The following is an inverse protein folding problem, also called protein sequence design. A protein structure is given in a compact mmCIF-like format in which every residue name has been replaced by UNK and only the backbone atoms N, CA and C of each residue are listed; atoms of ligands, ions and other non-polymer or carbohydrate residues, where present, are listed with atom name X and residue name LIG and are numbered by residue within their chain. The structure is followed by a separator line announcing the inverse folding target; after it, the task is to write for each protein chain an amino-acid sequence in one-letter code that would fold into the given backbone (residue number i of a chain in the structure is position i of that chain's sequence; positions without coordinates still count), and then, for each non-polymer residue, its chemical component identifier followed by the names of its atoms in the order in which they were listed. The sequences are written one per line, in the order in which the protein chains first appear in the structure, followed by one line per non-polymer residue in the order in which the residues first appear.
data_IF_914254587942
#
_entry.id   IF_914254587942
#
_cell.length_a   1.000
_cell.length_b   1.000
_cell.length_c   1.000
_cell.angle_alpha   90.00
_cell.angle_beta   90.00
_cell.angle_gamma   90.00
#
_symmetry.space_group_name_H-M   'P 1'
#
loop_
_entity.id
_entity.type
_entity.pdbx_description
1 polymer ?
#
# COMPACT_ATOMS: atom_id res chain seq x y z
N UNK A 1 -41.32 16.36 -3.90
CA UNK A 1 -40.18 16.21 -4.65
C UNK A 1 -39.08 17.36 -2.95
N UNK A 2 -38.42 16.81 -2.67
CA UNK A 2 -37.14 17.25 -1.40
C UNK A 2 -36.15 17.70 -2.25
N UNK A 3 -35.82 19.02 -1.67
CA UNK A 3 -34.30 19.69 -2.18
C UNK A 3 -33.58 20.24 -0.83
N UNK A 4 -32.45 19.57 -1.43
CA UNK A 4 -31.39 20.14 -0.05
C UNK A 4 -29.92 20.06 -1.12
N UNK A 5 -29.18 21.00 0.00
CA UNK A 5 -27.92 21.42 -0.66
C UNK A 5 -26.54 20.32 -0.18
N UNK A 6 -25.66 20.34 -0.83
CA UNK A 6 -24.93 19.29 -0.41
C UNK A 6 -23.19 20.16 -1.01
N UNK A 7 -22.16 20.64 0.37
CA UNK A 7 -20.78 21.71 0.19
C UNK A 7 -20.48 20.79 1.20
N UNK A 8 -19.20 20.81 -0.11
CA UNK A 8 -17.37 19.76 0.13
C UNK A 8 -16.31 20.79 1.10
N UNK A 9 -16.53 20.85 2.44
CA UNK A 9 -15.64 21.64 2.99
C UNK A 9 -14.10 20.78 2.53
N UNK A 10 -12.90 21.46 2.45
CA UNK A 10 -11.79 20.81 2.16
C UNK A 10 -10.46 21.10 3.36
N UNK A 11 -10.14 20.80 4.12
CA UNK A 11 -9.04 21.11 4.92
C UNK A 11 -8.09 20.36 4.50
N UNK A 12 -6.85 21.16 4.59
CA UNK A 12 -5.12 20.60 4.66
C UNK A 12 -4.75 20.32 5.64
N UNK A 13 -4.14 19.41 6.28
CA UNK A 13 -3.58 19.02 7.74
C UNK A 13 -2.10 18.78 7.14
N UNK A 14 -1.35 19.98 7.51
CA UNK A 14 0.05 19.74 6.69
C UNK A 14 1.03 19.09 7.70
N UNK A 15 1.46 17.91 6.77
CA UNK A 15 2.52 16.87 7.45
C UNK A 15 2.13 15.43 7.10
N UNK A 16 1.11 15.36 6.43
CA UNK A 16 1.04 14.01 6.13
C UNK A 16 0.13 14.07 4.60
N UNK A 17 -0.14 15.19 3.90
CA UNK A 17 -1.55 15.31 3.16
C UNK A 17 -2.55 14.17 3.60
N UNK A 18 -2.71 14.61 4.87
CA UNK A 18 -4.05 14.19 5.58
C UNK A 18 -5.39 15.12 4.95
N UNK A 19 -6.15 14.64 4.39
CA UNK A 19 -6.96 15.58 3.84
C UNK A 19 -8.19 15.46 4.24
N UNK A 20 -8.90 16.13 5.39
CA UNK A 20 -10.16 16.15 6.02
C UNK A 20 -11.06 16.53 4.90
N UNK A 21 -12.71 15.96 4.39
CA UNK A 21 -13.05 16.42 3.35
C UNK A 21 -14.21 16.71 4.15
N UNK A 22 -15.21 17.55 4.26
CA UNK A 22 -16.68 17.47 5.31
C UNK A 22 -17.43 17.46 4.79
N UNK A 23 -18.19 16.43 4.01
CA UNK A 23 -19.53 17.07 3.30
C UNK A 23 -21.20 17.62 4.24
N UNK A 24 -21.21 18.54 4.07
CA UNK A 24 -22.27 19.86 4.89
C UNK A 24 -23.74 19.35 4.30
N UNK A 25 -24.70 18.70 4.93
CA UNK A 25 -25.87 18.94 3.97
C UNK A 25 -26.89 20.01 4.53
N UNK A 26 -27.21 20.88 3.68
CA UNK A 26 -28.27 21.69 4.23
C UNK A 26 -29.76 21.28 3.79
N UNK A 27 -30.59 21.58 5.07
CA UNK A 27 -32.04 21.03 4.36
C UNK A 27 -32.95 21.98 4.55
N UNK A 28 -33.55 22.53 4.34
CA UNK A 28 -34.36 23.82 4.95
C UNK A 28 -35.75 23.73 5.45
N UNK A 29 -35.79 22.34 5.32
CA UNK A 29 -37.63 21.90 5.81
C UNK A 29 -37.66 20.59 6.46
N UNK A 30 -38.36 20.47 7.86
CA UNK A 30 -38.40 19.49 8.43
C UNK A 30 -39.17 17.96 7.44
N UNK A 31 -39.50 18.23 6.97
CA UNK A 31 -39.93 16.74 5.26
C UNK A 31 -38.83 16.71 4.97
N UNK A 32 -38.21 17.15 4.88
CA UNK A 32 -37.04 17.01 4.03
C UNK A 32 -36.46 16.23 4.49
N UNK A 33 -36.01 16.72 6.29
CA UNK A 33 -34.86 16.53 7.04
C UNK A 33 -35.79 14.79 7.34
N UNK A 34 -36.92 14.79 7.65
CA UNK A 34 -37.19 13.55 8.28
C UNK A 34 -36.74 12.33 7.26
N UNK A 35 -37.22 12.51 5.96
CA UNK A 35 -36.80 11.59 4.85
C UNK A 35 -35.59 11.59 4.68
N UNK A 36 -34.33 12.69 4.72
CA UNK A 36 -33.13 12.19 5.02
C UNK A 36 -32.82 11.44 6.08
N UNK A 37 -33.26 11.83 7.25
CA UNK A 37 -32.88 11.02 8.83
C UNK A 37 -33.51 9.53 8.73
N UNK A 38 -34.14 9.52 7.95
CA UNK A 38 -34.83 8.33 7.85
C UNK A 38 -34.16 7.11 6.92
N UNK A 39 -33.55 7.81 6.09
CA UNK A 39 -33.03 7.23 4.70
C UNK A 39 -31.58 6.80 5.44
N UNK A 40 -30.82 7.86 5.48
CA UNK A 40 -29.44 7.52 6.30
C UNK A 40 -28.86 6.43 6.79
N UNK A 41 -30.05 6.15 8.10
CA UNK A 41 -30.32 4.68 8.90
C UNK A 41 -30.33 3.34 7.41
N UNK A 42 -30.55 3.79 6.49
CA UNK A 42 -30.95 2.78 5.41
C UNK A 42 -30.06 2.39 4.11
N UNK A 43 -28.33 2.73 4.14
CA UNK A 43 -27.73 2.78 2.93
C UNK A 43 -28.02 3.60 2.56
N UNK A 44 -27.73 5.04 2.74
CA UNK A 44 -28.63 6.17 1.54
C UNK A 44 -27.31 6.31 0.28
N UNK A 45 -25.83 6.39 0.64
CA UNK A 45 -24.86 6.87 0.16
C UNK A 45 -24.73 6.44 -1.05
N UNK A 46 -25.18 4.79 -0.90
CA UNK A 46 -25.01 3.75 -2.24
C UNK A 46 -25.69 3.14 -2.61
N UNK A 47 -26.90 3.20 -2.15
CA UNK A 47 -28.00 2.72 -2.63
C UNK A 47 -29.14 3.71 -3.73
N UNK A 48 -29.00 5.12 -2.96
CA UNK A 48 -29.96 5.66 -3.82
C UNK A 48 -29.50 6.76 -4.58
N UNK A 49 -29.78 6.61 -5.77
CA UNK A 49 -29.85 7.71 -6.88
C UNK A 49 -30.33 9.25 -6.69
N UNK A 50 -29.77 10.11 -6.69
CA UNK A 50 -30.03 11.62 -6.66
C UNK A 50 -29.90 12.42 -7.80
N UNK A 51 -30.87 13.16 -8.38
CA UNK A 51 -30.78 14.02 -9.67
C UNK A 51 -29.82 15.51 -8.86
N UNK A 52 -28.72 15.86 -9.59
CA UNK A 52 -27.67 16.99 -9.02
C UNK A 52 -27.81 17.80 -9.62
N UNK A 53 -27.67 18.87 -9.10
CA UNK A 53 -27.82 20.03 -10.39
C UNK A 53 -26.33 20.57 -10.15
N UNK A 54 -25.29 20.86 -10.95
CA UNK A 54 -23.81 21.09 -10.88
C UNK A 54 -24.07 22.13 -12.18
N UNK A 55 -23.80 23.43 -11.50
CA UNK A 55 -24.10 24.60 -12.62
C UNK A 55 -25.00 24.59 -13.44
N UNK A 56 -24.57 24.56 -14.72
CA UNK A 56 -25.72 24.28 -16.17
C UNK A 56 -26.02 22.41 -16.10
N UNK A 57 -25.41 21.77 -15.57
CA UNK A 57 -25.45 19.98 -15.82
C UNK A 57 -26.53 19.25 -14.65
N UNK A 58 -27.47 18.96 -15.65
CA UNK A 58 -27.88 17.76 -14.19
C UNK A 58 -27.52 16.35 -14.23
N UNK A 59 -26.87 15.90 -12.99
CA UNK A 59 -26.38 14.82 -13.27
C UNK A 59 -27.14 13.48 -11.91
N UNK A 60 -27.68 12.58 -12.67
CA UNK A 60 -27.97 11.22 -11.66
C UNK A 60 -27.36 10.21 -11.11
N UNK A 61 -26.62 10.41 -9.83
CA UNK A 61 -25.97 9.48 -9.36
C UNK A 61 -25.87 9.48 -7.65
N UNK A 62 -25.44 8.43 -7.31
CA UNK A 62 -25.42 8.00 -5.81
C UNK A 62 -24.46 9.28 -4.95
N UNK A 63 -24.82 9.70 -3.74
CA UNK A 63 -23.51 10.46 -2.98
C UNK A 63 -22.22 9.76 -2.88
N UNK A 64 -21.64 8.73 -2.95
CA UNK A 64 -20.85 8.00 -3.16
C UNK A 64 -19.87 8.38 -4.35
N UNK A 65 -20.94 8.00 -5.89
CA UNK A 65 -20.09 8.23 -7.01
C UNK A 65 -20.18 9.76 -6.90
N UNK A 66 -20.87 11.07 -6.58
CA UNK A 66 -20.51 12.08 -6.53
C UNK A 66 -19.27 12.61 -5.76
N UNK A 67 -18.95 12.22 -4.53
CA UNK A 67 -18.08 12.38 -4.08
C UNK A 67 -16.27 11.29 -4.34
N UNK A 68 -16.65 10.74 -4.81
CA UNK A 68 -15.31 9.83 -5.30
C UNK A 68 -14.98 10.50 -7.22
N UNK A 69 -16.15 10.85 -7.79
CA UNK A 69 -15.83 11.47 -9.07
C UNK A 69 -14.89 13.09 -8.52
N UNK A 70 -15.51 13.76 -7.44
CA UNK A 70 -14.82 14.79 -7.07
C UNK A 70 -13.55 14.22 -6.54
N UNK A 71 -13.60 13.87 -5.26
CA UNK A 71 -12.38 13.11 -5.21
C UNK A 71 -11.12 12.72 -6.03
N UNK A 72 -11.69 11.77 -7.18
CA UNK A 72 -10.28 11.36 -8.25
C UNK A 72 -10.08 12.51 -9.11
N UNK A 73 -11.30 13.47 -9.59
CA UNK A 73 -11.04 14.34 -10.81
C UNK A 73 -10.11 15.66 -10.35
N UNK A 74 -10.78 16.14 -9.07
CA UNK A 74 -9.97 17.27 -7.88
C UNK A 74 -9.08 16.80 -7.57
N UNK A 75 -8.57 15.79 -6.97
CA UNK A 75 -7.47 15.58 -5.96
C UNK A 75 -6.34 14.77 -6.25
N UNK A 76 -7.14 13.42 -7.17
CA UNK A 76 -6.14 12.27 -7.49
C UNK A 76 -6.16 12.81 -9.40
N UNK A 77 -5.38 13.61 -10.13
CA UNK A 77 -5.40 13.97 -11.07
C UNK A 77 -4.50 12.72 -12.03
N UNK A 78 -4.32 11.46 -11.14
CA UNK A 78 -3.86 10.48 -12.57
C UNK A 78 -4.45 10.22 -13.72
N UNK A 79 -5.72 10.54 -13.80
CA UNK A 79 -6.38 10.32 -15.17
C UNK A 79 -6.80 11.52 -15.90
N UNK A 80 -6.07 12.56 -15.57
CA UNK A 80 -6.60 13.94 -15.97
C UNK A 80 -4.81 14.85 -16.27
N UNK A 81 -3.88 14.25 -15.68
CA UNK A 81 -2.76 14.66 -15.69
C UNK A 81 -1.81 13.99 -17.18
N UNK A 82 -1.39 14.59 -17.89
CA UNK A 82 -0.38 13.68 -18.70
C UNK A 82 0.84 13.57 -17.98
N UNK A 83 1.47 14.21 -17.23
CA UNK A 83 3.03 13.88 -16.50
C UNK A 83 2.47 12.53 -15.82
N UNK A 84 1.55 12.57 -15.08
CA UNK A 84 0.87 11.56 -14.28
C UNK A 84 0.92 10.28 -15.19
N UNK A 85 0.10 10.39 -16.28
CA UNK A 85 -0.09 9.38 -17.09
C UNK A 85 0.80 8.59 -17.54
N UNK A 86 1.62 9.62 -17.99
CA UNK A 86 3.04 8.99 -18.81
C UNK A 86 4.07 8.55 -17.72
N UNK A 87 3.99 9.24 -16.77
CA UNK A 87 4.75 8.39 -15.39
C UNK A 87 4.51 6.66 -15.16
N UNK A 88 2.99 6.94 -15.08
CA UNK A 88 2.00 5.65 -14.89
C UNK A 88 2.74 4.60 -15.94
N UNK A 89 3.25 5.27 -17.10
CA UNK A 89 3.11 4.40 -18.68
C UNK A 89 4.37 4.00 -18.16
N UNK A 90 5.63 4.87 -18.07
CA UNK A 90 6.61 4.17 -18.38
C UNK A 90 7.36 3.42 -17.05
N UNK A 91 6.27 3.48 -15.81
CA UNK A 91 6.51 2.47 -14.49
C UNK A 91 6.65 1.15 -15.07
N UNK A 92 7.96 0.44 -14.52
CA UNK A 92 8.09 -0.84 -14.94
C UNK A 92 8.51 -1.68 -13.27
N UNK A 93 7.51 -2.54 -13.21
CA UNK A 93 7.49 -3.39 -12.06
C UNK A 93 8.88 -4.10 -11.58
N UNK A 94 9.00 -4.58 -13.01
CA UNK A 94 10.43 -5.39 -12.52
C UNK A 94 11.15 -4.65 -12.30
N UNK A 95 11.07 -3.43 -12.30
CA UNK A 95 12.84 -2.59 -12.02
C UNK A 95 12.69 -2.12 -10.82
N UNK A 96 12.99 -1.89 -9.48
CA UNK A 96 12.83 -1.68 -8.16
C UNK A 96 13.06 -0.51 -7.97
N UNK A 97 13.85 0.08 -8.76
CA UNK A 97 14.01 2.04 -8.48
C UNK A 97 12.71 2.55 -9.16
N UNK A 98 11.84 2.03 -10.03
CA UNK A 98 10.81 2.19 -10.94
C UNK A 98 9.00 2.54 -9.61
N UNK A 99 9.38 1.85 -8.76
CA UNK A 99 7.93 2.38 -7.45
C UNK A 99 8.58 3.28 -6.69
N UNK A 100 9.88 3.77 -6.67
CA UNK A 100 9.76 4.78 -5.82
C UNK A 100 10.07 6.13 -7.18
N UNK A 101 10.45 6.10 -8.13
CA UNK A 101 10.02 6.67 -8.99
C UNK A 101 8.68 7.51 -9.48
N UNK A 102 7.78 6.78 -9.70
CA UNK A 102 7.07 6.65 -9.52
C UNK A 102 6.06 7.09 -7.90
N UNK A 103 6.23 6.66 -6.86
CA UNK A 103 5.37 7.54 -5.66
C UNK A 103 6.34 8.85 -5.79
N UNK A 104 7.84 9.16 -6.13
CA UNK A 104 8.18 10.68 -6.10
C UNK A 104 7.29 11.53 -6.90
N UNK A 105 6.96 11.00 -8.17
CA UNK A 105 6.25 12.11 -9.37
C UNK A 105 4.81 12.13 -8.69
N UNK A 106 4.62 11.32 -8.29
CA UNK A 106 2.87 11.61 -7.86
C UNK A 106 3.50 12.56 -6.41
N UNK A 107 4.33 12.65 -5.77
CA UNK A 107 4.56 13.70 -4.58
C UNK A 107 4.97 14.91 -5.92
N UNK A 108 5.56 14.96 -6.43
CA UNK A 108 6.12 16.09 -7.38
C UNK A 108 5.00 16.53 -8.04
N UNK A 109 4.06 15.96 -8.60
CA UNK A 109 2.87 16.29 -9.13
C UNK A 109 1.26 16.98 -8.33
N UNK A 110 1.18 16.14 -7.46
CA UNK A 110 0.36 16.21 -7.00
C UNK A 110 0.00 16.99 -5.35
N UNK A 111 1.30 16.55 -4.53
CA UNK A 111 1.92 16.76 -3.56
C UNK A 111 1.52 15.75 -2.97
N UNK A 112 1.37 14.89 -3.04
CA UNK A 112 0.85 13.45 -2.27
C UNK A 112 1.80 12.46 -1.84
N UNK A 113 1.82 12.29 -0.64
CA UNK A 113 3.49 11.24 -0.07
C UNK A 113 2.72 10.04 -0.50
N UNK A 114 2.30 8.70 -1.32
CA UNK A 114 2.21 7.62 -1.13
C UNK A 114 3.07 6.53 -0.23
N UNK A 115 2.25 5.89 0.41
CA UNK A 115 3.20 4.60 1.23
C UNK A 115 3.07 3.54 0.33
N UNK A 116 4.31 2.78 0.71
CA UNK A 116 4.77 1.82 -0.36
C UNK A 116 4.59 0.15 0.39
N UNK A 117 3.56 -0.38 0.12
CA UNK A 117 3.32 -1.65 0.70
C UNK A 117 3.58 -2.56 -0.52
N UNK A 118 4.95 -2.99 -0.53
CA UNK A 118 5.08 -4.05 -0.83
C UNK A 118 5.55 -3.63 -2.45
N UNK A 119 4.39 -3.75 -3.38
CA UNK A 119 4.81 -3.78 -4.92
C UNK A 119 3.44 -2.66 -5.11
N UNK A 120 2.37 -1.86 -4.04
CA UNK A 120 1.45 -1.53 -3.99
C UNK A 120 1.69 0.06 -3.71
N UNK A 121 1.55 1.20 -4.01
CA UNK A 121 1.39 2.52 -3.74
C UNK A 121 -0.44 2.49 -3.14
N UNK A 122 -0.43 3.09 -1.85
CA UNK A 122 -1.20 3.49 -1.27
C UNK A 122 -1.52 4.82 -0.48
N UNK A 123 -2.72 5.07 -0.29
CA UNK A 123 -2.92 6.31 0.03
C UNK A 123 -4.03 6.17 1.37
N UNK A 124 -3.97 7.00 2.52
CA UNK A 124 -4.19 6.24 3.43
C UNK A 124 -5.71 7.13 3.27
N UNK A 125 -6.11 6.92 3.48
CA UNK A 125 -8.09 7.36 3.20
C UNK A 125 -8.88 6.56 4.45
N UNK A 126 -9.54 7.16 4.96
CA UNK A 126 -10.28 6.76 6.35
C UNK A 126 -11.68 7.43 5.44
N UNK A 127 -12.72 7.21 5.59
CA UNK A 127 -14.07 7.91 5.76
C UNK A 127 -15.27 6.54 6.10
N UNK A 128 -15.72 7.70 7.22
CA UNK A 128 -17.28 6.84 7.71
C UNK A 128 -18.17 8.54 7.63
N UNK A 129 -19.66 7.88 7.51
CA UNK A 129 -21.09 8.65 7.64
C UNK A 129 -21.66 8.00 8.89
N UNK A 130 -21.21 7.19 9.25
CA UNK A 130 -22.02 6.88 10.67
C UNK A 130 -21.63 7.92 12.32
N UNK A 131 -20.71 8.61 12.14
CA UNK A 131 -19.71 9.57 12.69
C UNK A 131 -20.46 11.67 12.38
N UNK A 132 -21.84 11.79 12.64
CA UNK A 132 -21.90 12.75 12.36
C UNK A 132 -22.31 13.51 13.39
N UNK A 133 -22.50 15.17 12.76
CA UNK A 133 -23.32 15.94 13.95
C UNK A 133 -24.53 16.87 13.27
N UNK A 134 -25.68 16.56 13.70
CA UNK A 134 -26.75 17.33 13.39
C UNK A 134 -26.52 19.01 14.20
N UNK A 135 -26.81 19.90 12.94
CA UNK A 135 -27.05 21.36 13.80
C UNK A 135 -28.68 21.59 13.49
N UNK A 136 -29.58 21.46 14.50
CA UNK A 136 -30.72 21.68 14.78
C UNK A 136 -31.10 23.15 15.11
N UNK A 137 -31.27 24.22 14.24
CA UNK A 137 -31.64 25.49 14.52
C UNK A 137 -32.95 26.06 14.55
N UNK A 138 -33.61 25.05 14.56
CA UNK A 138 -35.16 25.06 13.54
C UNK A 138 -36.07 24.64 14.93
N UNK A 139 -35.45 23.86 15.84
CA UNK A 139 -35.81 23.11 17.19
C UNK A 139 -36.64 21.74 16.32
N UNK A 140 -36.61 21.24 14.92
CA UNK A 140 -36.80 19.81 14.31
C UNK A 140 -37.27 18.85 15.43
N UNK A 141 -36.23 18.65 16.39
CA UNK A 141 -36.17 17.30 17.00
C UNK A 141 -36.93 17.66 18.59
N UNK A 142 -37.81 17.06 18.99
CA UNK A 142 -37.82 16.62 20.49
C UNK A 142 -37.41 16.30 20.98
N UNK A 143 -36.14 16.99 21.99
CA UNK A 143 -35.69 16.01 22.94
C UNK A 143 -36.09 15.65 24.18
N UNK A 144 -35.99 14.45 24.41
CA UNK A 144 -37.05 13.74 24.95
C UNK A 144 -35.86 13.01 25.57
N UNK A 145 -36.20 11.82 26.97
CA UNK A 145 -35.89 11.26 27.82
C UNK A 145 -34.96 9.93 27.02
N UNK A 146 -34.71 9.57 25.52
CA UNK A 146 -33.81 9.06 24.93
C UNK A 146 -32.43 9.67 24.31
N UNK A 147 -32.50 10.99 24.80
CA UNK A 147 -31.30 11.95 24.40
C UNK A 147 -30.34 12.32 25.80
N UNK A 148 -29.27 12.10 26.10
CA UNK A 148 -28.70 12.50 26.83
C UNK A 148 -27.51 13.44 26.46
N UNK A 149 -27.62 14.55 27.78
CA UNK A 149 -27.08 15.81 27.57
C UNK A 149 -25.45 15.45 27.62
N UNK A 150 -24.49 15.93 26.39
CA UNK A 150 -22.83 15.46 26.12
C UNK A 150 -22.21 16.80 26.87
N UNK A 151 -22.75 18.25 27.29
CA UNK A 151 -22.33 19.24 27.60
C UNK A 151 -23.14 19.87 28.87
N UNK A 152 -22.11 20.77 29.73
CA UNK A 152 -22.48 20.88 30.85
C UNK A 152 -22.52 22.85 30.58
N UNK A 153 -22.16 23.00 29.50
CA UNK A 153 -22.52 24.66 29.20
C UNK A 153 -23.31 24.68 27.78
N UNK A 154 -22.90 23.67 27.02
CA UNK A 154 -24.07 23.70 25.57
C UNK A 154 -25.45 23.00 25.55
N UNK A 155 -26.07 23.55 24.57
CA UNK A 155 -26.92 22.55 24.19
C UNK A 155 -26.80 21.63 23.35
N UNK A 156 -26.32 20.66 23.74
CA UNK A 156 -25.51 19.18 22.63
C UNK A 156 -26.18 18.06 23.81
N UNK A 157 -26.82 17.14 22.85
CA UNK A 157 -27.19 16.04 23.22
C UNK A 157 -26.96 14.92 22.14
N UNK A 158 -26.42 13.42 22.71
CA UNK A 158 -26.51 12.53 21.83
C UNK A 158 -27.92 11.73 22.43
N UNK A 159 -28.18 11.44 21.50
CA UNK A 159 -29.31 9.55 21.26
C UNK A 159 -28.73 8.36 21.23
N UNK A 160 -29.38 7.89 22.06
CA UNK A 160 -28.84 6.78 23.10
C UNK A 160 -29.32 5.67 22.11
N UNK A 161 -30.26 6.23 20.72
CA UNK A 161 -30.81 4.56 19.91
C UNK A 161 -29.55 4.70 18.71
N UNK A 162 -29.40 6.06 18.00
CA UNK A 162 -28.68 5.93 16.77
C UNK A 162 -27.09 6.73 17.00
N UNK A 163 -27.07 6.93 18.32
CA UNK A 163 -25.70 7.66 18.53
C UNK A 163 -25.21 8.71 17.72
N UNK A 164 -26.33 9.69 17.54
CA UNK A 164 -26.42 11.32 16.86
C UNK A 164 -26.06 12.13 18.05
N UNK A 165 -25.39 12.71 17.48
CA UNK A 165 -24.95 14.30 18.15
C UNK A 165 -25.97 15.34 17.71
N UNK A 166 -26.82 15.86 18.49
CA UNK A 166 -27.39 16.74 18.19
C UNK A 166 -27.21 18.07 19.15
N UNK A 167 -26.91 19.28 18.59
CA UNK A 167 -26.92 20.71 18.68
C UNK A 167 -28.18 21.27 18.61
N UNK A 168 -28.44 22.03 19.36
CA UNK A 168 -30.02 23.10 19.23
C UNK A 168 -29.52 24.20 19.38
N UNK A 169 -28.20 24.85 19.00
CA UNK A 169 -27.84 26.46 19.33
C UNK A 169 -26.47 26.83 18.25
N UNK A 170 -27.05 27.32 17.28
CA UNK A 170 -25.84 27.49 16.33
C UNK A 170 -25.22 28.99 16.86
N UNK A 171 -24.92 29.68 17.64
CA UNK A 171 -24.07 30.81 18.13
C UNK A 171 -23.20 30.00 19.08
N UNK A 172 -23.29 28.73 19.30
CA UNK A 172 -22.17 27.91 20.14
C UNK A 172 -21.53 26.72 19.10
N UNK A 173 -22.05 26.76 17.72
CA UNK A 173 -21.62 25.58 17.35
C UNK A 173 -20.46 25.36 16.51
N UNK A 174 -19.29 26.57 16.53
CA UNK A 174 -18.22 26.77 15.85
C UNK A 174 -16.92 25.87 16.88
N UNK A 175 -17.37 26.16 18.46
CA UNK A 175 -16.36 25.73 19.33
C UNK A 175 -16.46 23.80 19.71
N UNK A 176 -18.44 23.87 19.27
CA UNK A 176 -18.66 22.47 19.26
C UNK A 176 -17.72 21.67 18.12
N UNK A 177 -18.26 22.10 16.77
CA UNK A 177 -17.80 21.83 15.90
C UNK A 177 -16.24 21.20 15.82
N UNK A 178 -15.65 21.71 16.09
CA UNK A 178 -14.27 22.00 15.99
C UNK A 178 -13.80 20.78 17.07
N UNK A 179 -14.11 20.14 18.37
CA UNK A 179 -14.12 19.46 18.98
C UNK A 179 -14.30 18.42 18.54
N UNK A 180 -15.48 18.43 17.87
CA UNK A 180 -15.80 16.98 17.41
C UNK A 180 -15.04 16.50 16.36
N UNK A 181 -14.78 17.26 15.08
CA UNK A 181 -13.44 17.33 14.27
C UNK A 181 -12.00 16.73 14.74
N UNK A 182 -11.89 17.21 15.69
CA UNK A 182 -10.39 17.14 16.55
C UNK A 182 -10.88 15.18 16.91
N UNK A 183 -11.69 15.19 17.15
CA UNK A 183 -11.71 13.83 17.81
C UNK A 183 -12.18 12.73 16.31
N UNK A 184 -12.82 13.02 15.36
CA UNK A 184 -12.73 12.24 14.01
C UNK A 184 -12.05 12.63 13.54
N UNK A 185 -10.65 13.34 13.27
CA UNK A 185 -10.11 13.40 12.73
C UNK A 185 -8.85 12.47 12.99
N UNK A 186 -8.63 12.31 14.47
CA UNK A 186 -7.54 11.26 14.97
C UNK A 186 -8.23 10.08 15.10
N UNK A 187 -9.81 9.57 14.96
CA UNK A 187 -10.27 8.91 15.07
C UNK A 187 -9.76 8.12 13.47
N UNK A 188 -9.97 9.29 12.30
CA UNK A 188 -10.36 8.15 11.17
C UNK A 188 -8.74 8.25 10.90
N UNK A 189 -7.50 9.29 11.33
CA UNK A 189 -6.09 8.94 11.21
C UNK A 189 -5.79 7.52 11.78
N UNK A 190 -6.02 7.11 12.30
CA UNK A 190 -5.69 5.47 12.95
C UNK A 190 -6.49 4.65 12.32
N UNK A 191 -7.75 4.54 12.11
CA UNK A 191 -8.28 4.14 11.33
C UNK A 191 -8.00 3.66 9.20
N UNK A 192 -7.28 5.02 8.83
CA UNK A 192 -6.57 5.44 7.92
C UNK A 192 -4.95 4.31 8.26
N UNK A 193 -4.34 4.24 9.08
CA UNK A 193 -3.20 3.66 9.31
C UNK A 193 -3.33 2.40 9.47
N UNK A 194 -4.14 1.68 10.54
CA UNK A 194 -4.60 0.36 10.11
C UNK A 194 -5.32 -0.26 8.78
N UNK A 195 -5.84 0.37 7.81
CA UNK A 195 -5.87 0.07 6.15
C UNK A 195 -4.46 -0.59 5.92
N UNK A 196 -3.56 0.52 5.94
CA UNK A 196 -2.14 0.49 5.76
C UNK A 196 -1.32 -0.88 5.86
N UNK A 197 -2.15 -1.22 7.22
CA UNK A 197 -1.50 -2.73 7.78
C UNK A 197 -1.76 -3.70 7.33
N UNK A 198 -2.93 -3.66 7.38
CA UNK A 198 -4.09 -4.82 6.54
C UNK A 198 -3.46 -5.11 5.26
N UNK A 199 -3.12 -3.83 4.36
CA UNK A 199 -2.47 -4.29 3.09
C UNK A 199 -1.19 -4.56 3.02
N UNK A 200 -0.13 -5.16 4.11
CA UNK A 200 0.92 -4.95 4.44
C UNK A 200 0.60 -6.53 4.79
N UNK A 201 -0.14 -6.64 5.91
CA UNK A 201 -0.54 -8.31 6.05
C UNK A 201 -0.61 -9.21 4.76
N UNK A 202 -1.75 -8.69 3.89
CA UNK A 202 -2.74 -9.36 2.54
C UNK A 202 -0.76 -9.51 1.83
N UNK A 203 -0.02 -8.52 1.62
CA UNK A 203 1.20 -8.83 0.74
C UNK A 203 2.24 -9.72 1.67
N UNK A 204 2.44 -9.69 2.58
CA UNK A 204 3.02 -10.79 3.38
C UNK A 204 2.59 -12.03 3.25
N UNK A 205 1.42 -12.19 3.57
CA UNK A 205 0.92 -13.49 3.63
C UNK A 205 1.13 -14.44 2.05
N UNK A 206 0.57 -13.38 0.91
CA UNK A 206 0.67 -13.73 -0.73
C UNK A 206 2.13 -14.00 -0.55
N UNK A 207 3.31 -12.88 -0.34
CA UNK A 207 4.55 -13.58 -0.51
C UNK A 207 5.44 -14.83 0.42
N UNK A 208 4.44 -15.17 1.61
CA UNK A 208 4.82 -16.28 2.41
C UNK A 208 3.99 -17.89 1.60
N UNK A 209 2.87 -17.73 0.79
CA UNK A 209 2.18 -18.64 0.26
C UNK A 209 3.24 -18.85 -0.65
N UNK A 210 3.50 -17.91 -1.55
CA UNK A 210 4.49 -18.19 -2.79
C UNK A 210 5.91 -19.03 -2.21
N UNK A 211 6.61 -18.20 -1.29
CA UNK A 211 7.63 -19.13 -0.67
C UNK A 211 7.70 -19.76 -0.51
N UNK A 212 6.31 -20.39 0.25
CA UNK A 212 6.30 -21.95 0.98
C UNK A 212 6.70 -23.45 -0.61
N UNK A 213 5.59 -22.72 -1.58
CA UNK A 213 5.66 -23.62 -3.05
C UNK A 213 7.49 -23.62 -3.34
N UNK A 214 8.29 -22.74 -2.85
CA UNK A 214 9.28 -22.74 -3.59
C UNK A 214 10.92 -22.76 -2.54
N UNK A 215 10.43 -23.32 -1.19
CA UNK A 215 11.47 -23.59 -0.63
C UNK A 215 12.66 -24.67 -0.46
N UNK A 216 12.55 -25.22 -1.25
CA UNK A 216 13.53 -26.59 -2.10
C UNK A 216 14.22 -26.12 -3.56
N UNK A 217 13.73 -24.80 -3.78
CA UNK A 217 14.58 -24.11 -5.21
C UNK A 217 15.70 -23.76 -4.92
N UNK A 218 16.59 -24.56 -6.24
CA UNK A 218 17.93 -24.31 -6.28
C UNK A 218 18.39 -23.34 -7.05
N UNK A 219 17.54 -22.25 -7.26
CA UNK A 219 17.66 -20.73 -7.97
C UNK A 219 18.04 -19.41 -7.35
N UNK A 220 19.89 -19.86 -7.46
CA UNK A 220 20.30 -18.21 -6.66
C UNK A 220 19.80 -17.17 -7.00
N UNK A 221 19.07 -17.11 -8.49
CA UNK A 221 18.45 -15.27 -8.31
C UNK A 221 17.00 -15.18 -7.64
N UNK A 222 16.45 -15.98 -7.81
CA UNK A 222 14.87 -16.30 -6.48
C UNK A 222 15.48 -15.83 -5.28
N UNK A 223 16.57 -16.53 -4.72
CA UNK A 223 16.96 -16.59 -3.20
C UNK A 223 17.63 -14.91 -3.38
N UNK A 224 18.72 -14.51 -4.36
CA UNK A 224 18.81 -12.89 -4.16
C UNK A 224 18.08 -12.11 -4.39
N UNK A 225 16.67 -12.32 -4.97
CA UNK A 225 15.85 -11.01 -5.76
C UNK A 225 14.81 -11.29 -4.13
N UNK A 226 14.25 -12.55 -3.56
CA UNK A 226 14.07 -12.43 -2.48
C UNK A 226 14.66 -11.40 -1.21
N UNK A 227 15.86 -11.84 -0.53
CA UNK A 227 16.31 -11.07 0.02
C UNK A 227 15.89 -9.49 0.16
N UNK A 228 16.66 -9.00 -1.10
CA UNK A 228 16.47 -7.72 -1.71
C UNK A 228 15.23 -7.32 -1.41
N UNK A 229 13.97 -7.77 -2.09
CA UNK A 229 12.96 -7.76 -1.90
C UNK A 229 12.64 -7.57 -0.02
N UNK A 230 12.61 -8.33 0.49
CA UNK A 230 12.43 -8.37 2.06
C UNK A 230 13.06 -6.92 2.75
N UNK A 231 14.57 -7.17 2.55
CA UNK A 231 15.16 -6.14 3.11
C UNK A 231 14.38 -4.33 2.35
N UNK A 232 14.09 -4.31 1.03
CA UNK A 232 13.08 -2.85 0.60
C UNK A 232 11.73 -3.14 1.53
N UNK A 233 11.67 -4.39 1.61
CA UNK A 233 10.27 -3.74 2.48
C UNK A 233 10.00 -3.35 3.87
N UNK A 234 11.05 -4.19 4.54
CA UNK A 234 11.49 -3.44 5.55
C UNK A 234 11.64 -2.15 6.13
N UNK A 235 12.73 -1.57 5.30
CA UNK A 235 12.78 -0.18 4.87
C UNK A 235 11.80 0.81 4.51
N UNK A 236 10.90 0.42 3.53
CA UNK A 236 9.63 1.05 3.47
C UNK A 236 8.88 0.72 4.68
N UNK A 237 8.24 -0.39 4.95
CA UNK A 237 7.54 -0.07 6.60
C UNK A 237 8.25 0.65 7.53
N UNK A 238 9.78 0.42 7.91
CA UNK A 238 10.28 0.80 8.80
C UNK A 238 10.65 2.95 8.56
N UNK A 239 10.30 3.26 7.23
CA UNK A 239 10.28 4.42 6.99
C UNK A 239 8.52 4.76 7.44
N UNK A 240 7.70 4.16 6.90
CA UNK A 240 6.14 4.51 7.12
C UNK A 240 5.82 4.64 8.99
N UNK A 241 6.41 3.58 9.42
CA UNK A 241 6.63 3.62 11.17
C UNK A 241 6.90 4.69 11.54
N UNK A 242 7.96 5.35 11.47
CA UNK A 242 8.91 6.68 11.61
C UNK A 242 8.21 7.31 11.56
N UNK A 243 7.60 7.78 9.92
CA UNK A 243 6.44 9.00 10.09
C UNK A 243 5.06 8.57 10.72
N UNK A 244 4.53 7.38 10.77
CA UNK A 244 3.34 7.41 12.03
C UNK A 244 3.61 7.85 13.39
N UNK A 245 4.81 7.30 14.15
CA UNK A 245 5.04 7.45 15.62
C UNK A 245 4.98 9.44 15.61
N UNK A 246 6.01 9.58 14.60
CA UNK A 246 6.03 11.24 14.51
C UNK A 246 4.61 12.02 14.67
N UNK A 247 3.69 11.76 13.49
CA UNK A 247 2.40 12.62 14.03
C UNK A 247 1.57 12.17 15.24
N UNK A 248 1.63 10.60 15.23
CA UNK A 248 0.69 10.57 16.51
C UNK A 248 1.43 11.10 17.86
N UNK A 249 2.71 11.33 17.73
CA UNK A 249 3.40 11.87 19.22
C UNK A 249 3.13 13.70 18.73
N UNK A 250 2.71 14.06 17.47
CA UNK A 250 2.20 15.48 17.75
C UNK A 250 0.66 15.92 17.83
N UNK A 251 0.21 14.69 17.55
CA UNK A 251 -1.27 15.02 18.08
C UNK A 251 -1.09 14.90 19.58
N UNK A 252 -0.35 13.83 20.01
CA UNK A 252 -0.53 13.90 21.65
C UNK A 252 0.42 15.33 22.49
N UNK A 253 1.06 15.92 21.37
CA UNK A 253 1.95 17.34 21.86
C UNK A 253 1.34 18.74 21.97
N UNK A 254 -0.09 18.56 21.39
CA UNK A 254 -1.18 19.56 20.76
C UNK A 254 -2.14 19.51 21.71
N UNK A 255 -3.20 20.42 22.12
CA UNK A 255 -4.45 20.69 22.80
C UNK A 255 -5.25 19.63 21.77
N UNK A 256 -5.09 19.17 21.18
CA UNK A 256 -5.97 18.19 20.15
C UNK A 256 -6.96 17.34 20.62
N UNK A 257 -6.39 17.13 21.74
CA UNK A 257 -7.71 15.61 22.42
C UNK A 257 -8.12 16.40 23.64
N UNK A 258 -8.50 17.36 23.69
CA UNK A 258 -8.57 18.38 24.65
C UNK A 258 -9.93 18.78 24.65
N UNK A 259 -11.54 18.42 24.33
CA UNK A 259 -12.55 18.24 24.24
C UNK A 259 -13.86 19.23 25.31
N UNK A 260 -13.05 20.59 25.39
CA UNK A 260 -13.88 21.13 26.17
C UNK A 260 -15.16 21.85 26.28
N UNK A 261 -15.08 21.51 25.13
CA UNK A 261 -17.45 21.20 24.62
C UNK A 261 -18.20 20.88 24.96
N UNK A 262 -17.37 19.30 25.49
CA UNK A 262 -18.25 18.55 25.69
C UNK A 262 -17.70 18.10 27.82
N UNK A 263 -18.75 17.52 27.97
CA UNK A 263 -18.56 17.38 29.76
C UNK A 263 -17.32 15.98 29.45
N UNK A 264 -17.13 16.06 31.09
CA UNK A 264 -15.97 14.97 31.12
C UNK A 264 -16.49 13.66 31.06
N UNK A 265 -17.51 13.39 31.42
CA UNK A 265 -17.90 11.76 30.82
C UNK A 265 -17.98 11.68 29.12
N UNK A 266 -17.91 12.31 28.25
CA UNK A 266 -18.33 12.26 27.16
C UNK A 266 -17.12 12.58 26.59
N UNK A 267 -16.06 12.97 26.90
CA UNK A 267 -14.72 13.62 26.36
C UNK A 267 -13.97 12.04 26.93
N UNK A 268 -14.13 11.54 28.29
CA UNK A 268 -13.25 10.72 28.51
C UNK A 268 -13.92 9.18 27.76
N UNK A 269 -15.70 9.29 27.28
CA UNK A 269 -15.24 8.12 26.44
C UNK A 269 -15.06 7.78 25.12
N UNK A 270 -14.40 9.52 24.76
CA UNK A 270 -13.56 9.67 23.33
C UNK A 270 -12.42 8.92 23.08
N UNK A 271 -11.56 9.64 24.35
CA UNK A 271 -10.70 9.47 24.64
C UNK A 271 -10.23 7.95 25.00
N UNK A 272 -11.30 7.05 25.25
CA UNK A 272 -11.07 5.49 25.96
C UNK A 272 -11.15 4.64 24.58
N UNK A 273 -11.78 5.50 23.06
CA UNK A 273 -12.17 4.51 21.89
C UNK A 273 -10.64 5.08 21.42
N UNK A 274 -10.29 6.29 21.12
CA UNK A 274 -9.44 6.30 20.63
C UNK A 274 -7.94 5.60 21.16
N UNK A 275 -7.82 5.58 22.16
CA UNK A 275 -6.96 4.76 22.97
C UNK A 275 -7.03 3.65 22.77
N UNK A 276 -8.10 2.69 22.86
CA UNK A 276 -8.27 1.19 22.49
C UNK A 276 -7.63 1.12 20.58
N UNK A 277 -8.17 1.79 20.24
CA UNK A 277 -7.75 1.59 18.31
C UNK A 277 -6.15 2.39 18.40
N UNK A 278 -5.57 2.72 18.72
CA UNK A 278 -4.38 3.41 19.02
C UNK A 278 -3.92 2.06 19.73
N UNK A 279 -3.94 1.37 20.63
CA UNK A 279 -3.22 0.28 21.03
C UNK A 279 -3.30 -0.92 20.18
N UNK A 280 -4.54 -0.97 19.67
CA UNK A 280 -4.44 -2.28 18.46
C UNK A 280 -3.71 -1.73 17.06
N UNK A 281 -3.58 -1.07 16.60
CA UNK A 281 -3.21 -0.43 15.20
C UNK A 281 -1.08 -0.38 15.86
N UNK A 282 -0.85 -0.22 17.39
CA UNK A 282 0.30 -0.59 17.60
C UNK A 282 0.44 -2.22 17.74
N UNK A 283 -0.28 -2.81 18.47
CA UNK A 283 -0.03 -4.34 17.90
C UNK A 283 0.22 -4.67 16.83
N UNK A 284 -0.56 -4.31 15.56
CA UNK A 284 -0.46 -4.80 14.14
C UNK A 284 0.78 -4.43 13.56
N UNK A 285 1.52 -2.90 14.10
CA UNK A 285 2.20 -2.63 13.60
C UNK A 285 3.52 -3.50 14.33
N UNK A 286 3.53 -4.62 15.14
CA UNK A 286 4.53 -5.56 16.00
C UNK A 286 4.73 -6.86 15.12
N UNK A 287 3.18 -7.18 14.79
CA UNK A 287 2.98 -8.26 14.44
C UNK A 287 3.35 -8.09 12.98
N UNK A 288 3.81 -7.02 12.13
CA UNK A 288 4.04 -6.80 10.79
C UNK A 288 5.52 -7.44 11.11
N UNK A 289 6.40 -6.23 11.53
CA UNK A 289 7.52 -6.46 12.08
C UNK A 289 8.27 -8.24 12.31
N UNK A 290 7.66 -8.77 13.16
CA UNK A 290 7.55 -10.23 13.48
C UNK A 290 7.33 -10.81 12.07
N UNK A 291 6.29 -10.27 11.29
CA UNK A 291 6.19 -11.25 10.02
C UNK A 291 7.47 -11.06 8.93
N UNK A 292 7.52 -9.72 8.79
CA UNK A 292 8.88 -9.47 7.62
C UNK A 292 10.02 -9.79 8.06
N UNK A 293 10.39 -9.94 9.63
CA UNK A 293 11.38 -10.95 9.85
C UNK A 293 11.30 -12.37 9.81
N UNK A 294 10.23 -13.03 9.46
CA UNK A 294 10.30 -13.87 9.45
C UNK A 294 10.55 -14.44 7.90
N UNK A 295 9.68 -13.54 7.21
CA UNK A 295 9.51 -13.78 5.59
C UNK A 295 11.56 -13.61 5.39
N UNK A 296 12.12 -12.94 5.89
CA UNK A 296 13.85 -12.87 5.77
C UNK A 296 14.24 -14.41 6.03
N UNK A 297 13.81 -15.07 6.58
CA UNK A 297 15.01 -16.36 6.94
C UNK A 297 15.33 -16.72 6.25
N UNK A 298 14.34 -17.28 5.47
CA UNK A 298 14.42 -18.76 4.80
C UNK A 298 15.69 -17.97 3.36
N UNK A 299 15.49 -15.98 3.26
CA UNK A 299 16.46 -15.72 2.11
C UNK A 299 18.25 -15.74 3.09
N UNK A 300 18.13 -15.55 4.17
CA UNK A 300 19.38 -15.47 5.25
C UNK A 300 20.03 -16.97 4.77
N UNK A 301 19.59 -17.77 5.23
CA UNK A 301 19.75 -19.08 5.26
C UNK A 301 20.57 -19.50 3.86
N UNK A 302 19.68 -18.98 2.66
CA UNK A 302 20.46 -19.40 1.65
C UNK A 302 21.73 -18.29 1.15
N UNK A 303 21.63 -17.33 1.43
CA UNK A 303 22.50 -16.57 1.84
C UNK A 303 23.98 -16.97 2.67
N UNK A 304 23.76 -17.79 3.47
CA UNK A 304 24.86 -18.61 4.23
C UNK A 304 25.11 -19.13 3.60
N UNK A 305 24.23 -20.21 3.21
CA UNK A 305 24.78 -21.77 2.21
C UNK A 305 25.84 -21.01 0.87
N UNK A 306 24.91 -19.95 0.10
CA UNK A 306 25.82 -19.44 -0.88
C UNK A 306 27.47 -18.85 -0.43
N UNK A 307 27.24 -18.00 0.77
CA UNK A 307 28.88 -17.83 1.59
C UNK A 307 29.79 -19.35 1.91
N UNK A 308 29.20 -19.78 2.20
CA UNK A 308 29.72 -21.36 2.37
C UNK A 308 30.34 -21.94 1.06
N UNK A 309 29.64 -22.12 0.01
CA UNK A 309 29.83 -22.53 -1.07
C UNK A 309 31.18 -21.77 -1.71
N UNK A 310 31.06 -20.30 -2.01
CA UNK A 310 31.82 -19.66 -1.94
C UNK A 310 33.36 -19.46 -1.61
N UNK A 311 32.84 -19.64 -0.23
CA UNK A 311 34.29 -20.54 0.61
C UNK A 311 34.64 -21.85 0.08
N UNK A 312 34.06 -22.59 -0.03
CA UNK A 312 34.48 -23.94 -0.45
C UNK A 312 35.37 -24.03 -2.05
N UNK A 313 35.07 -22.69 -2.87
CA UNK A 313 35.18 -22.54 -4.00
C UNK A 313 37.11 -21.83 -3.95
N UNK A 314 36.63 -21.16 -2.96
CA UNK A 314 38.28 -20.43 -2.76
C UNK A 314 39.11 -21.24 -2.08
N UNK A 315 38.79 -22.29 -1.13
CA UNK A 315 39.74 -23.36 -0.90
C UNK A 315 40.19 -24.66 -2.74
N UNK A 316 39.44 -24.58 -3.06
CA UNK A 316 39.13 -24.84 -4.39
C UNK A 316 40.61 -24.47 -5.39
N UNK A 317 40.47 -22.83 -4.81
CA UNK A 317 41.50 -21.99 -5.44
C UNK A 317 43.29 -22.08 -4.83
N UNK A 318 42.43 -22.67 -3.44
CA UNK A 318 43.87 -22.40 -2.50
C UNK A 318 44.54 -24.20 -3.28
N UNK A 319 43.65 -24.92 -3.23
CA UNK A 319 44.45 -26.50 -3.77
C UNK A 319 44.89 -26.28 -5.19
N UNK A 320 44.53 -25.64 -5.92
CA UNK A 320 44.84 -25.53 -7.11
C UNK A 320 46.17 -24.77 -7.47
N UNK A 321 46.13 -23.45 -6.39
CA UNK A 321 47.91 -22.75 -5.95
C UNK A 321 48.53 -23.65 -6.23
N UNK A 322 48.07 -24.63 -5.18
CA UNK A 322 49.06 -25.64 -4.43
C UNK A 322 49.36 -26.49 -5.43
N UNK A 323 48.59 -27.30 -5.94
CA UNK A 323 48.95 -27.89 -7.46
C UNK A 323 49.97 -27.35 -8.56
N UNK A 324 49.97 -25.73 -8.90
CA UNK A 324 50.82 -24.66 -9.78
C UNK A 324 51.86 -24.93 -9.01
N UNK A 325 51.96 -25.18 -7.69
CA UNK A 325 53.34 -25.11 -6.65
C UNK A 325 53.85 -26.12 -6.81
N UNK A 326 52.92 -27.07 -7.07
CA UNK A 326 53.65 -28.78 -7.25
C UNK A 326 53.79 -28.66 -8.58
N UNK A 327 53.85 -28.13 -9.84
CA UNK A 327 54.17 -27.84 -10.82
C UNK A 327 55.56 -27.60 -10.85
N UNK A 328 56.07 -26.66 -10.45
CA UNK A 328 57.46 -25.82 -10.44
C UNK A 328 58.41 -26.60 -10.38
N UNK A 329 58.69 -27.68 -9.76
CA UNK A 329 59.60 -28.94 -10.03
C UNK A 329 59.54 -29.61 -10.89
N UNK A 330 58.20 -29.92 -11.58
CA UNK A 330 57.80 -30.71 -13.30
C UNK A 330 58.75 -29.27 -13.93
N UNK A 331 58.74 -27.95 -14.00
CA UNK A 331 58.90 -26.97 -14.99
C UNK A 331 60.35 -26.93 -14.84
N UNK A 332 61.25 -27.28 -13.58
CA UNK A 332 62.64 -27.62 -13.47
C UNK A 332 63.04 -28.62 -14.23
N UNK A 333 62.15 -30.16 -14.38
CA UNK A 333 62.37 -31.16 -15.21
C UNK A 333 62.41 -30.93 -16.29
N UNK A 334 61.45 -29.88 -16.92
CA UNK A 334 61.05 -29.73 -18.46
C UNK A 334 62.83 -29.00 -18.96
N UNK A 335 62.72 -27.95 -18.14
CA UNK A 335 64.03 -27.35 -18.28
C UNK A 335 65.64 -28.06 -18.41
N UNK A 336 65.54 -29.40 -18.15
CA UNK A 336 66.70 -30.35 -18.43
C UNK A 336 67.04 -30.54 -19.46
N UNK A 337 68.61 -30.77 -19.92
CA UNK A 337 69.42 -30.71 -21.34
C UNK A 337 68.75 -32.52 -21.70
N UNK A 338 68.22 -32.92 -21.38
CA UNK A 338 68.22 -34.40 -21.86
C UNK A 338 66.42 -34.90 -22.51
N UNK A 339 66.08 -33.27 -22.50
CA UNK A 339 64.68 -33.61 -22.99
C UNK A 339 64.56 -32.55 -24.41
N UNK A 340 63.42 -33.32 -24.94
CA UNK A 340 63.77 -32.74 -26.28
C UNK A 340 62.72 -31.62 -26.33
N UNK A 341 63.27 -30.28 -27.26
CA UNK A 341 62.18 -29.27 -27.48
C UNK A 341 61.10 -29.06 -27.70
N UNK A 342 60.50 -30.10 -28.22
CA UNK A 342 59.01 -30.37 -29.13
C UNK A 342 58.61 -30.75 -27.83
N UNK A 343 59.09 -31.57 -27.11
CA UNK A 343 58.19 -32.12 -25.73
C UNK A 343 58.39 -30.98 -24.53
N UNK A 344 59.21 -29.71 -24.51
CA UNK A 344 59.40 -28.58 -23.59
C UNK A 344 58.00 -27.89 -23.70
N UNK A 345 57.77 -27.74 -25.13
CA UNK A 345 56.99 -26.24 -26.06
C UNK A 345 55.48 -27.14 -25.26
N UNK A 346 55.17 -28.42 -25.66
CA UNK A 346 54.06 -29.04 -24.91
C UNK A 346 53.53 -28.87 -23.88
N UNK A 347 54.74 -29.41 -22.89
CA UNK A 347 54.49 -29.57 -21.59
C UNK A 347 54.56 -28.20 -20.66
N UNK A 348 54.98 -26.99 -21.58
CA UNK A 348 54.78 -25.62 -20.81
C UNK A 348 53.54 -25.02 -21.60
N UNK A 349 52.70 -25.74 -22.85
CA UNK A 349 51.53 -24.95 -23.48
C UNK A 349 50.59 -25.79 -22.25
N UNK A 350 50.42 -27.19 -21.96
CA UNK A 350 49.57 -28.37 -21.07
C UNK A 350 49.31 -27.02 -19.40
N UNK A 351 50.40 -26.58 -19.07
CA UNK A 351 50.61 -25.95 -17.78
C UNK A 351 50.37 -24.92 -17.65
N UNK A 352 50.31 -24.29 -18.69
CA UNK A 352 49.73 -22.62 -18.96
C UNK A 352 48.28 -22.40 -19.13
N UNK A 353 47.89 -23.50 -20.05
CA UNK A 353 46.30 -23.80 -20.60
C UNK A 353 45.28 -24.03 -19.15
N UNK A 354 45.89 -24.99 -18.25
CA UNK A 354 45.08 -26.04 -17.25
C UNK A 354 44.40 -24.13 -16.87
N UNK A 355 45.25 -23.37 -16.23
CA UNK A 355 44.41 -22.51 -15.01
C UNK A 355 43.67 -21.50 -16.15
N UNK A 356 43.89 -21.08 -17.20
CA UNK A 356 43.28 -20.38 -18.10
C UNK A 356 42.02 -21.24 -18.40
N UNK A 357 42.07 -22.32 -19.02
CA UNK A 357 40.77 -22.99 -19.06
C UNK A 357 40.16 -23.38 -17.93
N UNK A 358 40.75 -23.15 -16.74
CA UNK A 358 39.49 -23.44 -15.64
C UNK A 358 38.87 -22.41 -15.48
N UNK A 359 39.61 -21.18 -15.53
CA UNK A 359 39.28 -19.81 -15.13
C UNK A 359 38.38 -19.67 -15.91
N UNK A 360 38.55 -19.59 -16.93
CA UNK A 360 37.39 -19.14 -18.38
C UNK A 360 36.40 -20.26 -18.03
N UNK A 361 36.00 -21.34 -18.18
CA UNK A 361 34.58 -22.03 -18.02
C UNK A 361 34.21 -22.37 -16.88
N UNK A 362 34.91 -21.53 -16.18
CA UNK A 362 33.90 -21.64 -14.60
C UNK A 362 33.53 -20.25 -14.77
N UNK A 363 33.99 -19.61 -15.11
CA UNK A 363 33.31 -17.42 -15.27
C UNK A 363 32.38 -17.81 -15.86
N UNK A 364 32.33 -18.41 -17.26
CA UNK A 364 31.69 -18.23 -18.51
C UNK A 364 30.00 -19.56 -17.86
N UNK A 365 30.42 -20.62 -16.99
CA UNK A 365 29.36 -21.40 -16.25
C UNK A 365 28.66 -20.40 -15.61
N UNK A 366 29.40 -20.18 -14.61
CA UNK A 366 28.36 -19.22 -13.31
C UNK A 366 27.69 -17.96 -14.09
N UNK A 367 27.65 -17.47 -15.24
CA UNK A 367 27.56 -16.56 -15.72
C UNK A 367 26.32 -17.03 -16.86
N UNK A 368 26.10 -18.73 -17.60
CA UNK A 368 25.17 -18.82 -18.16
C UNK A 368 24.09 -19.26 -17.42
N UNK A 369 24.85 -20.03 -16.23
CA UNK A 369 23.75 -20.22 -15.03
C UNK A 369 22.71 -19.07 -14.25
N UNK A 370 23.50 -17.97 -13.84
CA UNK A 370 22.90 -16.91 -13.67
C UNK A 370 21.79 -16.47 -14.62
N UNK A 371 21.99 -16.58 -15.57
CA UNK A 371 21.43 -15.63 -16.89
C UNK A 371 20.09 -17.29 -17.17
N UNK A 372 20.53 -18.39 -16.90
CA UNK A 372 19.31 -19.71 -16.70
C UNK A 372 17.97 -19.17 -16.04
N UNK A 373 18.69 -19.10 -14.72
CA UNK A 373 18.40 -18.99 -13.23
C UNK A 373 16.90 -17.20 -13.09
N UNK A 374 17.38 -16.36 -13.84
CA UNK A 374 17.20 -15.25 -14.34
C UNK A 374 15.87 -15.49 -15.18
N UNK A 375 15.94 -16.44 -16.14
CA UNK A 375 15.13 -16.61 -17.19
C UNK A 375 14.00 -17.18 -16.46
N UNK A 376 14.22 -18.25 -15.69
CA UNK A 376 13.59 -19.66 -14.83
C UNK A 376 12.62 -18.41 -14.05
N UNK A 377 13.03 -17.28 -13.11
CA UNK A 377 12.61 -16.82 -12.15
C UNK A 377 11.44 -15.93 -12.51
N UNK A 378 11.80 -15.19 -14.21
CA UNK A 378 10.57 -14.19 -14.90
C UNK A 378 9.51 -15.41 -15.60
N UNK A 379 10.07 -16.04 -15.88
CA UNK A 379 8.99 -17.55 -16.16
C UNK A 379 7.64 -17.31 -15.05
N UNK A 380 8.26 -18.05 -13.74
CA UNK A 380 7.53 -18.06 -12.55
C UNK A 380 6.55 -16.60 -12.22
N UNK A 381 7.23 -15.65 -12.33
CA UNK A 381 6.77 -13.81 -11.92
C UNK A 381 5.43 -14.32 -13.40
N UNK A 382 5.87 -14.50 -14.82
CA UNK A 382 4.57 -14.45 -15.24
C UNK A 382 3.37 -15.24 -15.14
N UNK A 383 3.90 -16.24 -14.58
CA UNK A 383 2.47 -17.31 -14.34
C UNK A 383 1.84 -17.24 -13.46
N UNK A 384 1.90 -16.36 -12.40
CA UNK A 384 1.47 -15.23 -11.23
C UNK A 384 0.43 -14.58 -11.73
N UNK A 385 1.51 -13.89 -12.97
CA UNK A 385 0.62 -12.85 -13.19
C UNK A 385 -0.55 -12.64 -14.15
N UNK A 386 -0.42 -14.11 -14.70
CA UNK A 386 -1.33 -14.56 -15.37
C UNK A 386 -2.81 -15.42 -14.84
N UNK A 387 -2.43 -15.31 -13.86
CA UNK A 387 -3.03 -15.64 -12.57
C UNK A 387 -4.43 -14.36 -12.49
N UNK A 388 -3.36 -13.32 -12.17
CA UNK A 388 -3.92 -12.09 -11.47
C UNK A 388 -5.11 -11.71 -12.26
N UNK A 389 -4.61 -11.98 -14.09
CA UNK A 389 -5.64 -11.25 -15.12
C UNK A 389 -6.81 -12.10 -14.99
N UNK A 390 -6.59 -13.56 -15.33
CA UNK A 390 -7.67 -14.18 -15.03
C UNK A 390 -8.89 -14.11 -13.90
N UNK A 391 -8.03 -13.70 -12.40
CA UNK A 391 -8.90 -13.02 -11.38
C UNK A 391 -9.70 -12.06 -11.90
N UNK A 392 -9.30 -10.91 -12.29
CA UNK A 392 -9.93 -9.67 -12.61
C UNK A 392 -10.34 -9.50 -14.05
N UNK A 393 -10.46 -10.43 -14.86
CA UNK A 393 -11.55 -10.73 -15.69
C UNK A 393 -12.99 -11.30 -14.55
N UNK A 394 -12.40 -12.45 -14.08
CA UNK A 394 -13.80 -13.26 -13.60
C UNK A 394 -14.88 -12.01 -12.56
N UNK A 395 -13.97 -10.99 -11.72
CA UNK A 395 -14.46 -10.38 -11.12
C UNK A 395 -15.28 -9.55 -11.67
N UNK A 396 -14.73 -8.41 -12.98
CA UNK A 396 -15.38 -8.15 -13.69
C UNK A 396 -16.84 -8.30 -14.57
N UNK A 397 -17.09 -9.96 -14.52
CA UNK A 397 -18.35 -10.62 -14.76
C UNK A 397 -19.17 -10.83 -13.42
N UNK A 398 -18.48 -11.37 -12.32
CA UNK A 398 -19.53 -10.62 -11.04
C UNK A 398 -19.73 -10.07 -10.77
N UNK A 399 -19.01 -8.59 -10.79
CA UNK A 399 -19.97 -7.52 -10.96
C UNK A 399 -20.94 -7.11 -11.44
N UNK A 400 -20.95 -7.60 -13.28
CA UNK A 400 -21.37 -7.04 -14.22
C UNK A 400 -22.87 -8.18 -14.07
N UNK A 401 -22.92 -9.21 -13.32
CA UNK A 401 -23.53 -10.37 -13.05
C UNK A 401 -24.58 -9.62 -11.96
N UNK A 402 -24.00 -8.89 -11.18
CA UNK A 402 -24.72 -8.82 -9.17
C UNK A 402 -25.93 -7.65 -9.94
N UNK A 403 -26.92 -8.29 -9.62
CA UNK A 403 -28.27 -7.75 -9.65
C UNK A 403 -28.59 -6.83 -8.65
N UNK A 404 -27.93 -6.81 -7.36
CA UNK A 404 -28.48 -5.98 -5.74
C UNK A 404 -27.19 -4.67 -5.78
N UNK A 405 -26.46 -4.72 -7.26
CA UNK A 405 -25.78 -3.08 -7.42
C UNK A 405 -25.84 -1.75 -8.07
N UNK A 406 -26.30 -0.87 -7.65
CA UNK A 406 -26.93 0.04 -8.77
C UNK A 406 -25.93 0.44 -10.05
N UNK A 407 -26.44 0.49 -10.89
CA UNK A 407 -25.43 0.46 -12.32
C UNK A 407 -23.95 1.83 -12.43
N UNK A 408 -24.66 2.84 -11.46
CA UNK A 408 -23.20 3.72 -11.08
C UNK A 408 -22.23 3.19 -10.69
N UNK A 409 -22.63 2.67 -9.42
CA UNK A 409 -21.67 1.89 -8.71
C UNK A 409 -20.96 0.76 -9.31
N UNK A 410 -21.42 -0.23 -10.33
CA UNK A 410 -21.32 -1.07 -11.35
C UNK A 410 -19.77 -0.49 -11.85
N UNK A 411 -20.36 0.70 -12.63
CA UNK A 411 -19.71 1.48 -13.83
C UNK A 411 -18.04 1.84 -12.93
N UNK A 412 -18.29 2.06 -12.02
CA UNK A 412 -17.33 2.10 -11.42
C UNK A 412 -16.66 1.00 -11.00
N UNK A 413 -17.29 0.35 -10.38
CA UNK A 413 -15.86 -1.08 -9.80
C UNK A 413 -15.43 -1.64 -10.94
N UNK A 414 -16.36 -2.03 -12.07
CA UNK A 414 -15.86 -2.19 -12.84
C UNK A 414 -14.54 -1.34 -14.10
N UNK A 415 -14.33 -0.19 -13.99
CA UNK A 415 -13.34 0.98 -14.44
C UNK A 415 -12.18 0.86 -13.59
N UNK A 416 -12.31 0.23 -12.49
CA UNK A 416 -10.97 -0.04 -11.55
C UNK A 416 -10.74 -1.21 -11.72
N UNK A 417 -11.91 -2.58 -11.90
CA UNK A 417 -10.81 -3.75 -12.41
C UNK A 417 -10.33 -3.53 -13.69
N UNK A 418 -11.09 -2.87 -14.45
CA UNK A 418 -10.30 -2.96 -15.79
C UNK A 418 -9.03 -2.09 -16.23
N UNK A 419 -8.52 -0.82 -15.26
CA UNK A 419 -7.21 -0.31 -14.57
C UNK A 419 -6.32 -1.24 -14.39
N UNK A 420 -7.10 -2.08 -13.58
CA UNK A 420 -5.64 -3.36 -13.16
C UNK A 420 -5.75 -3.98 -14.06
N UNK A 421 -6.47 -4.42 -15.09
CA UNK A 421 -6.37 -5.63 -15.51
C UNK A 421 -5.32 -5.09 -16.98
N UNK A 422 -5.59 -3.71 -17.27
CA UNK A 422 -4.88 -2.87 -17.90
C UNK A 422 -2.67 -2.99 -17.52
N UNK A 423 -2.98 -3.12 -16.28
CA UNK A 423 -1.59 -2.79 -15.61
C UNK A 423 -0.74 -4.11 -15.74
N UNK A 424 -1.46 -5.28 -15.51
CA UNK A 424 -1.22 -6.31 -15.05
C UNK A 424 -1.00 -7.45 -16.50
N UNK A 425 -1.42 -6.52 -18.09
CA UNK A 425 -1.40 -6.76 -18.93
C UNK A 425 0.17 -6.37 -19.49
N UNK A 426 0.37 -5.26 -19.31
CA UNK A 426 1.74 -4.55 -19.64
C UNK A 426 2.35 -4.46 -18.75
N UNK A 427 2.49 -5.10 -17.26
CA UNK A 427 3.58 -6.01 -16.94
C UNK A 427 4.13 -7.45 -17.27
N UNK A 428 2.72 -8.28 -17.87
CA UNK A 428 3.40 -9.36 -18.96
C UNK A 428 4.07 -9.38 -19.77
N UNK A 429 3.76 -8.37 -20.46
CA UNK A 429 4.17 -7.68 -21.63
C UNK A 429 5.92 -7.26 -21.71
N UNK A 430 6.13 -6.84 -20.09
CA UNK A 430 7.95 -6.29 -19.79
C UNK A 430 8.43 -7.64 -19.55
N UNK A 431 7.56 -8.67 -18.49
CA UNK A 431 8.62 -9.92 -18.23
C UNK A 431 8.29 -10.79 -19.86
N UNK A 432 7.75 -10.51 -20.95
CA UNK A 432 7.75 -11.48 -21.83
C UNK A 432 8.64 -10.91 -22.80
N UNK A 433 9.44 -9.54 -22.52
CA UNK A 433 10.24 -9.33 -23.11
C UNK A 433 11.66 -9.64 -22.26
N UNK A 434 12.01 -9.94 -21.50
CA UNK A 434 13.05 -10.20 -20.47
C UNK A 434 13.11 -11.76 -20.50
N UNK A 435 12.10 -12.48 -21.19
CA UNK A 435 12.74 -13.82 -21.26
C UNK A 435 13.16 -14.05 -22.51
N UNK A 436 12.74 -13.33 -23.76
CA UNK A 436 13.47 -13.83 -24.88
C UNK A 436 14.56 -13.24 -24.61
#
# INVERSE_FOLDING_TARGET
ECHFQLDANIEFISERCILLVEFVFDLNDKNTFEIFYNKLNNNLMEQKVFTWKQGEERLECTIDSTMNNFLYKKFYPIETDRELQKAYDDFDPTEKSSILQWKNKINEVAGIDPDICGVRLMINSSHDIENYMIVDNCNFFDIHDGFEKCSDKHSIYNSNTNNDYICTNELEVNNIVRNFKNYLLFLYMINGYNISLQIWSTTIKKESDELITNLDSNNEVFWEDLRLKVEEWQLHFGSQNATRSRALSLVHATDLLHFNSFNEQTGNQWLDVLDRKQKLMEHFVDEIKYSLKNLSTPGYAHGEQALQKTSETTNERILFLSFLAMSIPMLGAILSPDITIKIKIVSALILLSLPILYFTTTKISKRRLKRKDGIRNYKRQKEHIEQFISYNKDNIKEIEMNDNLVDDVKKESIGFEKSMLHFNQKYLDKLNKKIK
#
